data_IF_147570968136
#
_entry.id   IF_147570968136
#
_cell.length_a   1.000
_cell.length_b   1.000
_cell.length_c   1.000
_cell.angle_alpha   90.00
_cell.angle_beta   90.00
_cell.angle_gamma   90.00
#
_symmetry.space_group_name_H-M   'P 1'
#
loop_
_entity.id
_entity.type
_entity.pdbx_description
1 polymer ?
#
# COMPACT_ATOMS: atom_id res chain seq x y z
N UNK A 1 -41.54 53.05 -39.43
CA UNK A 1 -40.42 52.63 -41.03
C UNK A 1 -39.13 52.10 -40.12
N UNK A 2 -38.31 51.23 -40.37
CA UNK A 2 -37.47 50.51 -40.31
C UNK A 2 -37.14 50.47 -38.14
N UNK A 3 -36.84 48.99 -37.82
CA UNK A 3 -36.46 47.87 -38.00
C UNK A 3 -34.80 48.03 -38.62
N UNK A 4 -34.47 47.59 -36.97
CA UNK A 4 -32.84 46.51 -36.88
C UNK A 4 -31.65 47.38 -37.05
N UNK A 5 -31.22 46.75 -35.11
CA UNK A 5 -29.85 46.88 -34.75
C UNK A 5 -29.64 45.31 -34.42
N UNK A 6 -29.07 45.01 -35.62
CA UNK A 6 -28.23 43.41 -35.16
C UNK A 6 -26.87 43.35 -35.22
N UNK A 7 -26.32 43.51 -34.01
CA UNK A 7 -25.29 43.51 -33.49
C UNK A 7 -24.48 42.00 -32.49
N UNK A 8 -23.60 41.22 -33.13
CA UNK A 8 -23.59 39.89 -32.77
C UNK A 8 -23.40 39.16 -31.44
N UNK A 9 -24.29 38.55 -31.08
CA UNK A 9 -24.46 37.58 -30.47
C UNK A 9 -23.35 36.60 -30.45
N UNK A 10 -23.61 35.92 -31.48
CA UNK A 10 -22.56 34.82 -32.05
C UNK A 10 -21.07 35.37 -31.13
N UNK A 11 -20.56 36.13 -31.65
CA UNK A 11 -19.20 36.77 -30.77
C UNK A 11 -18.98 36.73 -29.23
N UNK A 12 -19.87 37.31 -28.22
CA UNK A 12 -19.67 36.96 -27.30
C UNK A 12 -20.22 35.82 -26.93
N UNK A 13 -20.91 34.85 -27.45
CA UNK A 13 -21.82 33.89 -27.19
C UNK A 13 -20.18 32.59 -27.80
N UNK A 14 -19.47 32.72 -28.63
CA UNK A 14 -18.48 32.05 -29.10
C UNK A 14 -17.12 32.32 -28.02
N UNK A 15 -16.92 33.43 -27.60
CA UNK A 15 -16.14 34.08 -26.51
C UNK A 15 -16.18 33.14 -25.17
N UNK A 16 -17.15 33.29 -25.03
CA UNK A 16 -17.98 32.60 -23.48
C UNK A 16 -17.94 31.01 -23.61
N UNK A 17 -18.45 30.57 -24.74
CA UNK A 17 -18.10 28.99 -24.68
C UNK A 17 -16.77 28.57 -24.86
N UNK A 18 -15.91 29.38 -25.58
CA UNK A 18 -14.39 29.41 -25.33
C UNK A 18 -13.82 29.67 -23.96
N UNK A 19 -14.38 30.21 -22.99
CA UNK A 19 -13.32 30.72 -22.02
C UNK A 19 -14.12 29.27 -21.38
N UNK A 20 -15.45 29.13 -21.50
CA UNK A 20 -16.11 27.86 -20.10
C UNK A 20 -15.24 26.99 -20.90
N UNK A 21 -15.33 25.83 -22.21
CA UNK A 21 -14.21 25.37 -22.40
C UNK A 21 -13.17 24.91 -21.92
N UNK A 22 -12.28 26.15 -21.93
CA UNK A 22 -11.29 26.37 -21.35
C UNK A 22 -10.87 25.84 -20.09
N UNK A 23 -11.93 26.45 -19.06
CA UNK A 23 -12.29 26.45 -17.57
C UNK A 23 -12.85 25.22 -17.38
N UNK A 24 -13.28 24.46 -18.19
CA UNK A 24 -13.76 22.73 -18.02
C UNK A 24 -12.28 21.72 -17.95
N UNK A 25 -11.79 22.21 -18.93
CA UNK A 25 -10.18 21.93 -19.28
C UNK A 25 -9.58 21.81 -18.08
N UNK A 26 -8.97 22.70 -17.70
CA UNK A 26 -8.15 23.33 -16.56
C UNK A 26 -8.94 22.31 -15.28
N UNK A 27 -10.32 22.75 -15.38
CA UNK A 27 -10.94 21.75 -13.87
C UNK A 27 -10.54 20.33 -14.14
N UNK A 28 -11.06 19.59 -15.37
CA UNK A 28 -10.86 18.37 -15.41
C UNK A 28 -9.38 17.94 -15.45
N UNK A 29 -8.24 18.89 -15.66
CA UNK A 29 -6.91 18.32 -15.49
C UNK A 29 -6.80 18.23 -14.34
N UNK A 30 -7.29 19.53 -13.59
CA UNK A 30 -6.62 19.51 -12.03
C UNK A 30 -7.44 18.55 -11.35
N UNK A 31 -8.25 18.10 -11.65
CA UNK A 31 -8.89 16.57 -10.73
C UNK A 31 -8.66 15.57 -10.90
N UNK A 32 -7.95 15.11 -12.11
CA UNK A 32 -7.19 14.38 -12.70
C UNK A 32 -5.96 14.41 -11.55
N UNK A 33 -5.18 15.21 -12.00
CA UNK A 33 -3.76 15.69 -10.95
C UNK A 33 -3.54 15.35 -9.77
N UNK A 34 -4.59 16.01 -9.04
CA UNK A 34 -5.12 15.78 -7.62
C UNK A 34 -5.39 14.43 -6.85
N UNK A 35 -6.41 14.10 -7.89
CA UNK A 35 -6.99 12.00 -7.77
C UNK A 35 -5.32 11.61 -7.55
N UNK A 36 -4.61 12.26 -8.63
CA UNK A 36 -3.46 10.88 -8.89
C UNK A 36 -2.81 11.14 -7.64
N UNK A 37 -2.29 12.41 -7.86
CA UNK A 37 -1.08 12.84 -6.50
C UNK A 37 -1.66 12.46 -5.13
N UNK A 38 -2.87 12.79 -4.83
CA UNK A 38 -3.44 12.19 -3.48
C UNK A 38 -3.47 10.37 -3.05
N UNK A 39 -3.94 9.94 -3.93
CA UNK A 39 -3.65 7.97 -3.85
C UNK A 39 -2.25 7.45 -3.18
N UNK A 40 -1.13 8.32 -3.83
CA UNK A 40 0.61 7.96 -3.90
C UNK A 40 0.81 8.36 -3.13
N UNK A 41 0.48 9.87 -1.79
CA UNK A 41 0.74 10.49 -1.01
C UNK A 41 0.24 9.72 0.92
N UNK A 42 -1.15 9.33 0.21
CA UNK A 42 -1.51 8.60 1.16
C UNK A 42 -0.75 7.13 0.99
N UNK A 43 -0.59 5.88 0.14
CA UNK A 43 0.24 5.24 0.62
C UNK A 43 1.41 5.41 0.69
N UNK A 44 2.34 6.80 0.21
CA UNK A 44 3.31 6.64 1.32
C UNK A 44 3.23 6.94 2.99
N UNK A 45 2.31 7.68 3.03
CA UNK A 45 1.87 8.47 4.49
C UNK A 45 1.66 7.08 5.47
N UNK A 46 1.39 6.17 4.46
CA UNK A 46 0.66 4.85 5.47
C UNK A 46 1.60 3.65 5.30
N UNK A 47 2.81 3.74 4.17
CA UNK A 47 3.69 3.26 4.63
C UNK A 47 5.17 3.28 5.87
N UNK A 48 4.98 5.21 6.23
CA UNK A 48 5.20 5.28 6.95
C UNK A 48 5.19 4.94 8.25
N UNK A 49 3.39 5.05 8.33
CA UNK A 49 2.99 5.00 9.97
C UNK A 49 3.33 3.48 10.06
N UNK A 50 3.11 2.27 8.93
CA UNK A 50 2.91 0.85 9.61
C UNK A 50 4.34 -0.18 9.41
N UNK A 51 5.03 1.34 8.67
CA UNK A 51 6.83 0.45 8.38
C UNK A 51 7.34 -0.09 9.17
N UNK A 52 6.92 0.39 10.87
CA UNK A 52 7.56 -0.04 11.91
C UNK A 52 7.27 -1.49 12.39
N UNK A 53 5.82 -1.62 11.99
CA UNK A 53 4.77 -2.97 12.82
C UNK A 53 5.44 -4.02 12.77
N UNK A 54 5.92 -4.33 11.68
CA UNK A 54 6.47 -5.78 11.47
C UNK A 54 8.11 -5.59 12.59
N UNK A 55 8.25 -5.02 12.83
CA UNK A 55 9.66 -4.73 13.73
C UNK A 55 9.01 -4.62 15.08
N UNK A 56 8.24 -3.95 15.50
CA UNK A 56 7.49 -4.26 16.68
C UNK A 56 7.26 -5.64 17.25
N UNK A 57 6.36 -6.18 15.87
CA UNK A 57 5.69 -7.43 16.43
C UNK A 57 6.93 -8.97 16.68
N UNK A 58 7.73 -8.58 15.61
CA UNK A 58 8.75 -9.04 15.77
C UNK A 58 9.96 -9.02 17.27
N UNK A 59 9.85 -7.81 17.46
CA UNK A 59 10.90 -7.46 18.88
C UNK A 59 9.99 -8.30 20.57
N UNK A 60 8.78 -8.10 20.40
CA UNK A 60 7.77 -8.34 21.39
C UNK A 60 7.57 -9.94 20.91
N UNK A 61 7.55 -10.56 20.42
CA UNK A 61 6.71 -12.05 20.45
C UNK A 61 7.94 -13.01 19.82
N UNK A 62 8.56 -12.64 19.45
CA UNK A 62 9.93 -13.54 18.79
C UNK A 62 8.91 -14.94 17.65
N UNK A 63 8.74 -14.43 16.76
CA UNK A 63 7.57 -15.59 16.18
C UNK A 63 8.10 -16.76 15.74
N UNK A 64 9.24 -16.78 15.39
CA UNK A 64 10.08 -18.40 14.92
C UNK A 64 10.72 -18.80 16.01
N UNK A 65 10.49 -19.94 16.74
CA UNK A 65 11.71 -20.36 17.65
C UNK A 65 11.82 -21.95 17.38
N UNK A 66 13.43 -22.08 17.36
CA UNK A 66 14.15 -23.39 16.10
C UNK A 66 13.21 -24.26 15.03
N UNK A 67 13.05 -22.46 13.84
CA UNK A 67 12.63 -22.89 12.69
C UNK A 67 10.86 -23.68 12.99
N UNK A 68 10.68 -23.41 13.91
CA UNK A 68 9.05 -23.71 14.32
C UNK A 68 7.86 -22.81 14.45
N UNK A 69 6.72 -22.11 13.76
CA UNK A 69 5.90 -21.18 14.12
C UNK A 69 5.47 -21.26 15.72
N UNK A 70 6.08 -21.04 16.62
CA UNK A 70 5.93 -21.64 17.96
C UNK A 70 5.68 -19.96 18.53
N UNK A 71 4.65 -19.69 18.80
CA UNK A 71 3.80 -19.14 20.02
C UNK A 71 2.38 -18.72 19.70
N UNK A 72 1.60 -19.12 21.15
CA UNK A 72 0.09 -18.33 21.38
C UNK A 72 0.06 -17.29 20.85
N UNK A 73 1.31 -16.12 21.26
CA UNK A 73 1.29 -14.99 21.76
C UNK A 73 1.44 -14.47 20.26
N UNK A 74 2.62 -15.17 19.30
CA UNK A 74 2.52 -14.68 18.30
C UNK A 74 1.61 -14.76 17.35
N UNK A 75 0.32 -15.41 17.14
CA UNK A 75 -0.98 -15.38 16.71
C UNK A 75 -1.69 -14.60 17.30
N UNK A 76 -1.81 -14.48 18.60
CA UNK A 76 -2.93 -13.91 19.29
C UNK A 76 -2.23 -11.95 18.89
N UNK A 77 -1.46 -11.81 18.95
CA UNK A 77 -0.98 -10.25 18.41
C UNK A 77 -1.42 -10.09 16.78
N UNK A 78 -1.22 -11.30 16.59
CA UNK A 78 -1.71 -11.01 15.02
C UNK A 78 -3.03 -10.44 14.67
N UNK A 79 -3.75 -11.46 15.52
CA UNK A 79 -5.02 -11.81 15.51
C UNK A 79 -5.55 -10.66 15.92
N UNK A 80 -5.05 -10.14 16.83
CA UNK A 80 -5.55 -8.68 17.07
C UNK A 80 -5.59 -7.36 16.65
N UNK A 81 -4.52 -7.57 15.61
CA UNK A 81 -3.72 -6.20 15.07
C UNK A 81 -5.13 -6.26 13.44
N UNK A 82 -5.55 -7.99 13.15
CA UNK A 82 -6.76 -8.26 12.02
C UNK A 82 -7.55 -7.53 12.85
N UNK A 83 -8.27 -7.31 13.80
CA UNK A 83 -9.40 -7.42 14.76
C UNK A 83 -9.44 -5.69 14.78
N UNK A 84 -8.13 -5.04 15.06
CA UNK A 84 -8.45 -3.65 15.43
C UNK A 84 -7.65 -2.80 13.53
N UNK A 85 -7.86 -3.40 12.56
CA UNK A 85 -7.80 -3.11 11.27
C UNK A 85 -7.59 -4.31 10.58
N UNK A 86 -8.91 -4.53 9.78
CA UNK A 86 -8.92 -5.36 8.92
C UNK A 86 -8.11 -5.81 8.10
N UNK A 87 -7.84 -4.46 7.60
CA UNK A 87 -7.02 -4.34 5.84
C UNK A 87 -5.52 -4.74 6.44
N UNK A 88 -5.10 -5.18 7.61
CA UNK A 88 -4.32 -5.59 8.11
C UNK A 88 -3.39 -7.21 7.69
N UNK A 89 -2.85 -7.58 6.92
CA UNK A 89 -2.68 -8.58 7.05
C UNK A 89 -1.38 -9.65 7.18
N UNK A 90 -0.99 -10.02 7.88
CA UNK A 90 0.34 -10.60 8.54
C UNK A 90 0.42 -11.62 7.78
N UNK A 91 1.98 -12.33 7.32
CA UNK A 91 2.71 -12.59 6.98
C UNK A 91 3.81 -13.60 7.67
N UNK A 92 4.37 -14.98 8.24
CA UNK A 92 5.54 -15.32 8.16
C UNK A 92 6.05 -16.31 7.09
N UNK A 93 7.58 -15.93 6.86
CA UNK A 93 7.90 -15.97 5.63
C UNK A 93 9.78 -16.96 6.40
N UNK A 94 9.67 -17.80 5.35
CA UNK A 94 11.22 -18.49 5.94
C UNK A 94 12.12 -18.10 4.38
N UNK A 95 13.52 -17.80 5.21
CA UNK A 95 15.05 -17.35 4.55
C UNK A 95 14.73 -17.06 3.01
N UNK A 96 13.84 -18.17 2.06
CA UNK A 96 13.38 -18.70 1.17
C UNK A 96 12.32 -17.63 0.33
N UNK A 97 11.81 -16.72 1.08
CA UNK A 97 10.45 -15.95 1.15
C UNK A 97 9.07 -16.65 0.67
N UNK A 98 9.38 -17.82 1.03
CA UNK A 98 7.93 -19.26 1.26
C UNK A 98 6.54 -18.82 2.68
N UNK A 99 5.49 -18.37 2.15
CA UNK A 99 5.22 -18.41 3.42
C UNK A 99 4.79 -19.63 3.96
N UNK A 100 5.10 -19.69 5.47
CA UNK A 100 5.28 -20.44 6.31
C UNK A 100 4.37 -20.26 7.57
N UNK A 101 3.37 -19.13 7.96
CA UNK A 101 2.20 -18.84 8.30
C UNK A 101 1.45 -17.59 8.38
N UNK A 102 0.00 -17.27 8.05
CA UNK A 102 -0.15 -16.46 7.95
C UNK A 102 -1.66 -16.18 8.39
N UNK A 103 -1.85 -14.65 8.64
CA UNK A 103 -3.50 -14.42 9.36
C UNK A 103 -4.03 -13.05 8.44
N UNK A 104 -4.99 -13.82 8.07
CA UNK A 104 -5.67 -12.82 6.94
C UNK A 104 -7.10 -12.70 7.13
N UNK A 105 -7.82 -11.80 6.32
CA UNK A 105 -9.29 -12.36 6.38
C UNK A 105 -9.76 -12.47 5.24
N UNK A 106 -10.48 -13.44 6.18
CA UNK A 106 -11.68 -14.14 4.92
C UNK A 106 -11.12 -14.84 3.39
N UNK A 107 -10.01 -13.99 3.15
CA UNK A 107 -9.78 -14.79 1.83
C UNK A 107 -8.38 -15.43 1.82
N UNK A 108 -8.60 -16.70 0.96
CA UNK A 108 -7.29 -17.59 0.70
C UNK A 108 -6.37 -16.91 0.07
N UNK A 109 -5.11 -17.15 0.76
CA UNK A 109 -3.76 -16.69 0.27
C UNK A 109 -3.74 -18.09 -0.96
N UNK A 110 -3.16 -16.86 -2.91
CA UNK A 110 -3.29 -17.38 -3.63
C UNK A 110 -2.08 -17.84 -3.76
N UNK A 111 -0.88 -17.37 -3.41
CA UNK A 111 0.56 -17.84 -3.54
C UNK A 111 1.56 -17.91 -2.70
N UNK A 112 2.52 -18.70 -3.07
CA UNK A 112 3.00 -19.53 -1.64
C UNK A 112 4.48 -18.57 -1.30
N UNK A 113 4.86 -17.79 -1.62
CA UNK A 113 5.82 -17.24 -1.58
C UNK A 113 5.83 -15.40 -1.93
N UNK A 114 6.77 -14.89 -2.02
CA UNK A 114 6.80 -13.74 -2.34
C UNK A 114 7.81 -13.40 -2.87
N UNK A 115 8.82 -12.57 -3.54
CA UNK A 115 10.08 -11.73 -4.12
C UNK A 115 10.53 -10.96 -2.85
N UNK A 116 11.68 -11.38 -2.40
CA UNK A 116 12.43 -11.20 -1.28
C UNK A 116 13.53 -9.76 -1.48
N UNK A 117 13.54 -9.29 -2.64
CA UNK A 117 13.92 -8.51 -3.19
C UNK A 117 13.51 -6.56 -2.80
N UNK A 118 12.25 -6.59 -3.47
CA UNK A 118 11.37 -5.36 -1.94
C UNK A 118 11.82 -5.92 -0.97
N UNK A 119 11.45 -6.73 -0.43
CA UNK A 119 11.98 -6.60 1.25
C UNK A 119 13.05 -6.16 1.97
N UNK A 120 14.12 -6.90 1.43
CA UNK A 120 15.48 -6.54 1.98
C UNK A 120 16.11 -5.10 1.43
N UNK A 121 15.46 -4.53 0.39
CA UNK A 121 15.63 -3.31 -0.13
C UNK A 121 14.38 -2.34 1.17
N UNK A 122 13.46 -2.74 1.01
CA UNK A 122 12.78 -2.34 2.22
C UNK A 122 13.65 -2.01 3.86
N UNK A 123 13.85 -3.51 4.23
CA UNK A 123 14.76 -3.27 5.48
C UNK A 123 15.86 -2.72 5.33
N UNK A 124 16.82 -2.38 4.27
CA UNK A 124 18.18 -2.06 4.14
C UNK A 124 17.75 -0.46 4.02
N UNK A 125 16.89 0.04 3.61
CA UNK A 125 16.41 1.73 3.84
C UNK A 125 15.61 1.96 5.20
N UNK A 126 15.55 1.20 6.05
CA UNK A 126 15.03 1.05 7.61
C UNK A 126 13.42 2.11 7.22
N UNK A 127 12.67 1.60 6.15
CA UNK A 127 11.31 1.64 6.38
C UNK A 127 11.26 3.15 5.46
N UNK A 128 11.98 3.95 5.30
CA UNK A 128 12.03 5.36 5.12
C UNK A 128 12.25 5.74 3.64
N UNK A 129 12.00 4.55 2.33
CA UNK A 129 11.41 4.61 1.07
C UNK A 129 10.42 3.82 1.10
N UNK A 130 9.21 4.80 -0.07
CA UNK A 130 8.30 3.94 -0.86
C UNK A 130 8.51 2.95 -1.36
N UNK A 131 8.35 1.44 -1.18
CA UNK A 131 8.69 0.14 -1.51
C UNK A 131 7.30 -0.17 -1.75
N UNK A 132 6.71 -0.71 -3.00
CA UNK A 132 5.73 -1.93 -3.09
C UNK A 132 6.51 -3.56 -3.23
N UNK A 133 5.92 -4.31 -2.34
CA UNK A 133 6.04 -5.94 -2.93
C UNK A 133 4.47 -6.18 -3.50
N UNK A 134 5.25 -7.89 -3.60
CA UNK A 134 3.97 -8.94 -4.09
C UNK A 134 2.64 -8.94 -2.75
N UNK A 135 1.40 -9.42 -3.42
CA UNK A 135 -0.08 -9.16 -2.95
C UNK A 135 0.08 -10.63 -2.94
N UNK A 136 0.17 -11.83 -1.60
CA UNK A 136 0.01 -13.18 -2.01
C UNK A 136 -1.27 -13.23 -1.95
N UNK A 137 -2.49 -12.74 -1.78
CA UNK A 137 -3.72 -13.15 -2.51
C UNK A 137 -4.26 -12.59 -3.54
N UNK A 138 -3.60 -11.53 -4.08
CA UNK A 138 -4.27 -11.05 -5.55
C UNK A 138 -2.42 -11.20 -6.39
N UNK A 139 -2.34 -12.44 -7.10
CA UNK A 139 -1.19 -12.37 -7.83
C UNK A 139 -1.12 -11.40 -8.95
N UNK A 140 -0.14 -10.87 -8.88
CA UNK A 140 0.57 -9.76 -9.63
C UNK A 140 -0.05 -8.53 -9.83
N UNK A 141 -0.73 -7.87 -8.65
CA UNK A 141 -0.94 -6.89 -7.64
C UNK A 141 0.37 -6.43 -6.92
N UNK A 142 1.08 -5.17 -6.55
CA UNK A 142 1.78 -5.09 -5.79
C UNK A 142 0.88 -4.01 -4.88
N UNK A 143 1.05 -4.34 -3.56
CA UNK A 143 1.06 -3.26 -2.84
C UNK A 143 2.30 -2.57 -1.68
N UNK A 144 1.73 -1.68 -0.80
CA UNK A 144 2.82 -1.30 0.33
C UNK A 144 2.53 -2.55 1.25
N UNK A 145 3.68 -2.57 2.07
CA UNK A 145 4.11 -3.74 3.10
C UNK A 145 5.46 -2.87 3.96
N UNK A 146 4.82 -3.33 5.24
CA UNK A 146 6.17 -3.40 6.29
C UNK A 146 6.87 -4.70 6.45
N UNK A 147 8.26 -5.24 6.58
CA UNK A 147 9.02 -5.47 6.68
C UNK A 147 10.02 -6.18 7.95
N UNK A 148 10.30 -6.83 8.55
CA UNK A 148 11.16 -7.24 9.63
C UNK A 148 12.11 -8.21 9.19
N UNK A 149 13.37 -8.39 9.93
CA UNK A 149 13.57 -9.17 9.56
C UNK A 149 13.70 -10.22 11.03
N UNK A 150 13.59 -12.06 11.21
CA UNK A 150 13.73 -12.36 12.45
C UNK A 150 14.98 -13.17 12.18
N UNK A 151 15.60 -13.62 13.59
CA UNK A 151 16.63 -13.73 14.05
C UNK A 151 16.55 -14.66 15.12
N UNK A 152 17.29 -15.67 15.23
CA UNK A 152 17.50 -16.81 16.42
C UNK A 152 19.03 -16.87 16.54
N UNK A 153 19.81 -16.60 17.62
CA UNK A 153 20.98 -17.47 17.56
C UNK A 153 22.02 -16.21 16.61
N UNK A 154 21.75 -14.62 16.17
CA UNK A 154 22.26 -13.97 15.06
C UNK A 154 22.25 -15.03 13.68
N UNK A 155 21.38 -16.11 13.27
CA UNK A 155 21.04 -16.47 12.54
C UNK A 155 19.59 -16.24 12.07
N UNK A 156 19.87 -15.52 10.53
CA UNK A 156 18.71 -15.50 9.67
C UNK A 156 17.48 -16.40 9.70
N UNK A 157 16.63 -16.44 10.48
CA UNK A 157 15.25 -17.62 10.08
C UNK A 157 14.39 -17.34 9.61
N UNK A 158 14.03 -16.19 9.62
CA UNK A 158 12.75 -15.70 8.74
C UNK A 158 12.71 -14.34 8.49
N UNK A 159 11.36 -13.76 7.81
CA UNK A 159 10.57 -12.47 7.68
C UNK A 159 9.71 -12.43 8.53
N UNK A 160 8.87 -11.54 8.86
CA UNK A 160 7.81 -10.69 9.00
C UNK A 160 7.55 -9.28 8.42
#
# INVERSE_FOLDING_TARGET
MKKRFPYPSSLYWKISAALLFILALVGLGYLFISSYSTRQYVQEANQQLYGEVASYMVKETHPIIHGEVDTAATHDIMHAMMVINRSVEVYLLDPTGRIIDCVVPTTEVKREGVDLTPIRTFIAADGNEFIVGDDPKEPGVRKTFSAAPIYEDDTLVGYA
#
